data_IF_352773814189
#
_entry.id   IF_352773814189
#
_cell.length_a   1.000
_cell.length_b   1.000
_cell.length_c   1.000
_cell.angle_alpha   90.00
_cell.angle_beta   90.00
_cell.angle_gamma   90.00
#
_symmetry.space_group_name_H-M   'P 1'
#
loop_
_entity.id
_entity.type
_entity.pdbx_description
1 polymer ?
#
# COMPACT_ATOMS: atom_id res chain seq x y z
N UNK A 1 35.46 -7.18 11.16
CA UNK A 1 35.87 -7.22 9.96
C UNK A 1 36.38 -5.83 9.30
N UNK A 2 37.89 -5.50 9.80
CA UNK A 2 38.01 -3.92 9.40
C UNK A 2 37.85 -3.45 7.64
N UNK A 3 37.94 -4.16 6.84
CA UNK A 3 37.91 -4.14 5.61
C UNK A 3 36.44 -4.07 5.40
N UNK A 4 35.63 -4.20 6.36
CA UNK A 4 34.07 -3.69 5.92
C UNK A 4 34.08 -2.30 6.12
N UNK A 5 34.61 -1.76 6.93
CA UNK A 5 34.30 -0.28 7.04
C UNK A 5 35.72 0.92 5.86
N UNK A 6 36.62 -0.49 5.84
CA UNK A 6 37.77 0.82 5.14
C UNK A 6 37.62 0.06 3.66
N UNK A 7 37.12 -1.03 3.04
CA UNK A 7 37.22 -0.67 1.88
C UNK A 7 35.78 -1.03 1.08
N UNK A 8 34.64 -0.75 1.54
CA UNK A 8 33.24 -0.67 0.82
C UNK A 8 32.95 1.14 1.58
N UNK A 9 32.53 1.47 0.26
CA UNK A 9 31.40 2.55 0.47
C UNK A 9 30.06 2.24 1.08
N UNK A 10 29.95 2.60 2.52
CA UNK A 10 28.74 2.75 3.15
C UNK A 10 27.58 3.31 2.63
N UNK A 11 26.31 2.46 1.74
CA UNK A 11 25.12 3.14 1.37
C UNK A 11 24.31 2.97 2.46
N UNK A 12 23.56 4.33 3.13
CA UNK A 12 22.48 3.85 3.79
C UNK A 12 21.23 4.27 3.47
N UNK A 13 20.66 3.32 3.71
CA UNK A 13 19.33 2.83 3.30
C UNK A 13 17.89 3.09 4.85
N UNK A 14 17.38 4.31 4.77
CA UNK A 14 16.50 4.40 5.70
C UNK A 14 15.30 3.95 5.23
N UNK A 15 14.23 3.58 6.28
CA UNK A 15 12.73 3.86 5.94
C UNK A 15 12.18 4.54 4.93
N UNK A 16 11.34 4.07 4.47
CA UNK A 16 10.80 5.38 3.33
C UNK A 16 10.26 6.19 3.98
N UNK A 17 10.27 7.72 3.61
CA UNK A 17 9.65 8.94 3.78
C UNK A 17 8.16 8.36 3.70
N UNK A 18 7.45 9.14 3.71
CA UNK A 18 5.86 9.66 3.21
C UNK A 18 6.02 9.57 2.10
N UNK A 19 6.71 10.70 1.31
CA UNK A 19 6.58 10.93 -0.26
C UNK A 19 6.97 9.99 -1.07
N UNK A 20 8.30 9.27 -0.53
CA UNK A 20 8.29 7.93 -1.26
C UNK A 20 7.61 7.07 -1.65
N UNK A 21 6.55 6.93 -0.28
CA UNK A 21 5.36 5.88 -0.44
C UNK A 21 4.65 6.10 -1.08
N UNK A 22 4.05 7.83 -1.34
CA UNK A 22 3.10 8.39 -2.03
C UNK A 22 3.84 7.86 -3.29
N UNK A 23 4.97 8.40 -3.78
CA UNK A 23 5.47 7.94 -5.12
C UNK A 23 5.25 6.59 -5.71
N UNK A 24 5.61 5.50 -4.83
CA UNK A 24 5.61 4.27 -5.08
C UNK A 24 4.41 3.68 -5.35
N UNK A 25 3.18 4.56 -4.68
CA UNK A 25 1.75 3.53 -5.16
C UNK A 25 1.12 4.68 -6.06
N UNK A 26 1.65 5.58 -6.34
CA UNK A 26 1.27 6.63 -7.66
C UNK A 26 1.72 5.59 -8.96
N UNK A 27 3.02 5.28 -8.74
CA UNK A 27 3.52 4.41 -9.62
C UNK A 27 2.68 3.12 -9.90
N UNK A 28 2.51 2.75 -8.99
CA UNK A 28 2.34 1.22 -8.41
C UNK A 28 0.49 1.55 -9.33
N UNK A 29 -0.04 2.37 -8.95
CA UNK A 29 -1.91 2.16 -9.01
C UNK A 29 -1.97 2.50 -10.94
N UNK A 30 -0.77 3.81 -11.16
CA UNK A 30 -0.86 4.38 -12.77
C UNK A 30 -1.35 3.53 -13.47
N UNK A 31 -1.29 2.37 -13.80
CA UNK A 31 -2.08 1.18 -14.95
C UNK A 31 -3.45 0.31 -14.50
N UNK A 32 -3.69 0.85 -12.90
CA UNK A 32 -4.93 0.34 -12.25
C UNK A 32 -5.99 1.28 -12.69
N UNK A 33 -7.47 0.66 -13.47
CA UNK A 33 -8.59 1.85 -13.83
C UNK A 33 -9.20 1.73 -12.01
N UNK A 34 -8.90 2.53 -11.54
CA UNK A 34 -9.66 2.92 -9.84
C UNK A 34 -11.09 3.30 -9.86
N UNK A 35 -11.35 4.01 -11.11
CA UNK A 35 -12.79 3.68 -11.57
C UNK A 35 -13.93 3.15 -12.14
N UNK A 36 -15.07 3.05 -12.10
CA UNK A 36 -15.61 2.18 -13.06
C UNK A 36 -15.88 3.47 -14.16
N UNK A 37 -16.78 3.07 -14.97
CA UNK A 37 -17.50 3.36 -16.02
C UNK A 37 -18.03 4.82 -15.60
N UNK A 38 -18.44 5.11 -14.29
CA UNK A 38 -18.70 6.48 -13.83
C UNK A 38 -17.65 7.60 -13.99
N UNK A 39 -18.13 8.67 -14.34
CA UNK A 39 -16.46 9.93 -14.99
C UNK A 39 -16.75 10.36 -13.69
N UNK A 40 -16.41 9.90 -12.66
CA UNK A 40 -16.03 11.14 -11.56
C UNK A 40 -14.22 10.85 -12.08
N UNK A 41 -13.77 11.98 -11.15
CA UNK A 41 -12.17 12.74 -11.45
C UNK A 41 -11.53 11.41 -10.66
N UNK A 42 -10.96 10.47 -11.90
CA UNK A 42 -10.42 9.71 -11.34
C UNK A 42 -8.66 10.00 -10.19
N UNK A 43 -8.06 11.12 -10.98
CA UNK A 43 -7.06 11.18 -9.86
C UNK A 43 -7.43 11.65 -8.55
N UNK A 44 -8.27 12.13 -8.56
CA UNK A 44 -9.05 12.23 -6.72
C UNK A 44 -8.98 11.56 -5.90
N UNK A 45 -9.50 10.31 -6.73
CA UNK A 45 -10.05 8.92 -6.14
C UNK A 45 -8.73 8.52 -5.79
N UNK A 46 -7.36 8.11 -6.61
CA UNK A 46 -6.88 7.53 -6.96
C UNK A 46 -5.71 8.42 -5.92
N UNK A 47 -5.42 10.07 -5.36
CA UNK A 47 -4.91 10.32 -4.16
C UNK A 47 -5.54 10.26 -3.14
N UNK A 48 -7.03 9.80 -2.74
CA UNK A 48 -7.78 9.60 -1.57
C UNK A 48 -6.68 8.08 -1.51
N UNK A 49 -6.87 7.10 -2.22
CA UNK A 49 -6.24 5.72 -1.92
C UNK A 49 -5.08 5.53 -1.37
N UNK A 50 -4.86 6.12 -2.24
CA UNK A 50 -2.59 6.72 -1.96
C UNK A 50 -2.68 7.00 -0.56
N UNK A 51 -3.24 8.08 -0.41
CA UNK A 51 -3.32 8.62 1.33
C UNK A 51 -3.51 7.57 2.02
N UNK A 52 -4.77 6.83 1.25
CA UNK A 52 -5.32 5.83 2.32
C UNK A 52 -3.86 5.00 2.90
N UNK A 53 -3.52 4.31 1.88
CA UNK A 53 -2.77 3.19 1.90
C UNK A 53 -1.18 4.19 2.91
N UNK A 54 -0.96 4.72 2.76
CA UNK A 54 0.56 5.89 3.34
C UNK A 54 -0.09 5.51 4.75
N UNK A 55 -1.50 6.34 4.74
CA UNK A 55 -2.01 6.14 6.78
C UNK A 55 -1.80 4.80 7.04
N UNK A 56 -2.35 3.93 6.58
CA UNK A 56 -2.36 2.77 7.34
C UNK A 56 -0.89 2.18 7.47
N UNK A 57 -0.29 2.33 6.55
CA UNK A 57 1.26 1.42 6.55
C UNK A 57 2.10 2.51 7.88
N UNK A 58 1.88 3.81 7.89
CA UNK A 58 2.75 4.84 9.20
C UNK A 58 1.86 4.27 10.32
N UNK A 59 0.39 4.42 9.97
CA UNK A 59 -0.23 3.79 11.54
C UNK A 59 0.79 2.00 11.95
N UNK A 60 0.90 1.17 11.36
CA UNK A 60 1.23 0.09 11.96
C UNK A 60 2.30 0.12 12.09
N UNK A 61 3.56 0.67 11.72
CA UNK A 61 4.94 1.11 12.24
C UNK A 61 4.51 1.68 14.02
N UNK A 62 3.72 2.74 13.65
CA UNK A 62 3.71 3.28 15.08
C UNK A 62 3.03 2.28 16.30
N UNK A 63 2.00 1.41 15.58
CA UNK A 63 1.53 0.90 16.40
C UNK A 63 2.29 -0.72 17.30
N UNK A 64 3.52 -0.53 15.95
CA UNK A 64 4.35 -1.88 15.97
C UNK A 64 5.37 -1.68 17.09
N UNK A 65 5.92 -0.45 16.57
CA UNK A 65 6.79 0.24 18.15
C UNK A 65 5.96 0.18 19.46
N UNK A 66 4.60 0.65 20.04
CA UNK A 66 4.10 0.40 20.90
C UNK A 66 3.77 -0.67 21.76
N UNK A 67 3.73 -1.88 20.10
CA UNK A 67 3.53 -3.28 20.96
C UNK A 67 4.79 -3.89 21.35
N UNK A 68 5.94 -3.34 20.72
CA UNK A 68 7.42 -4.09 20.94
C UNK A 68 7.71 -2.83 22.68
N UNK A 69 7.17 -1.85 23.06
CA UNK A 69 7.26 -0.99 24.47
C UNK A 69 6.42 -1.93 25.37
N UNK A 70 5.47 -2.54 24.94
CA UNK A 70 4.13 -2.45 25.74
C UNK A 70 4.43 -4.91 26.14
N UNK A 71 4.39 -5.27 25.22
CA UNK A 71 4.54 -6.68 25.27
C UNK A 71 6.25 -7.58 24.68
N UNK A 72 7.17 -6.59 24.60
CA UNK A 72 8.82 -6.96 24.58
C UNK A 72 8.76 -7.84 22.75
N UNK A 73 7.62 -7.76 22.08
CA UNK A 73 7.43 -8.61 20.75
C UNK A 73 7.92 -7.62 19.65
N UNK A 74 8.65 -8.12 18.44
CA UNK A 74 8.56 -7.50 17.40
C UNK A 74 7.54 -7.90 16.63
N UNK A 75 7.19 -6.88 15.81
CA UNK A 75 6.45 -6.91 14.63
C UNK A 75 7.52 -5.60 13.44
N UNK A 76 7.94 -6.36 12.78
CA UNK A 76 8.33 -5.78 11.39
C UNK A 76 7.92 -5.39 10.50
N UNK A 77 7.80 -3.82 9.97
CA UNK A 77 6.91 -3.18 9.22
C UNK A 77 8.05 -3.06 7.76
N UNK A 78 8.06 -3.78 6.95
CA UNK A 78 8.86 -3.56 5.66
C UNK A 78 8.85 -2.45 4.60
N UNK A 79 9.55 -2.11 3.46
CA UNK A 79 8.88 -1.95 2.41
C UNK A 79 7.92 -2.70 1.50
N UNK A 80 8.32 -4.15 1.35
CA UNK A 80 7.79 -5.41 1.04
C UNK A 80 6.36 -5.44 1.55
N UNK A 81 5.76 -5.23 2.85
CA UNK A 81 4.73 -5.38 3.21
C UNK A 81 3.87 -4.29 3.00
N UNK A 82 4.60 -2.93 2.35
CA UNK A 82 3.82 -2.04 1.72
C UNK A 82 3.26 -2.30 0.42
N UNK A 83 3.65 -3.17 -0.19
CA UNK A 83 3.71 -3.35 -2.04
C UNK A 83 2.90 -4.41 -1.44
N UNK A 84 2.73 -5.08 -0.70
CA UNK A 84 1.68 -6.39 -0.30
C UNK A 84 0.26 -5.55 0.19
N UNK A 85 0.36 -4.97 0.76
CA UNK A 85 -0.90 -4.08 0.94
C UNK A 85 -1.31 -3.40 -0.37
N UNK A 86 -0.59 -2.89 -0.83
CA UNK A 86 -1.07 -2.01 -2.25
C UNK A 86 -1.55 -2.78 -3.57
N UNK A 87 -1.23 -4.02 -3.25
CA UNK A 87 -1.24 -5.62 -4.09
C UNK A 87 -2.62 -6.06 -3.93
N UNK A 88 -2.61 -6.57 -2.36
CA UNK A 88 -4.06 -6.87 -2.23
C UNK A 88 -5.13 -5.55 -2.17
N UNK A 89 -5.04 -4.35 -1.70
CA UNK A 89 -5.83 -3.62 -1.97
C UNK A 89 -6.58 -3.62 -3.58
N UNK A 90 -5.70 -3.60 -4.72
CA UNK A 90 -6.16 -3.74 -6.21
C UNK A 90 -6.80 -5.44 -6.26
N UNK A 91 -6.70 -6.61 -5.66
CA UNK A 91 -7.28 -7.82 -5.47
C UNK A 91 -8.59 -7.27 -5.21
N UNK A 92 -8.49 -6.84 -3.85
CA UNK A 92 -10.10 -6.56 -3.22
C UNK A 92 -10.95 -5.77 -3.71
N UNK A 93 -10.75 -4.93 -4.86
CA UNK A 93 -11.64 -3.76 -5.66
C UNK A 93 -11.87 -4.81 -6.62
N UNK A 94 -11.07 -5.24 -7.40
CA UNK A 94 -11.20 -6.60 -8.80
C UNK A 94 -12.52 -7.58 -8.14
N UNK A 95 -11.78 -8.23 -7.27
CA UNK A 95 -13.27 -9.20 -6.66
C UNK A 95 -14.52 -8.37 -6.07
N UNK A 96 -14.83 -7.10 -5.59
CA UNK A 96 -15.62 -6.70 -4.90
C UNK A 96 -16.52 -6.25 -6.39
N UNK A 97 -15.97 -5.79 -7.18
CA UNK A 97 -16.83 -5.38 -8.61
C UNK A 97 -17.36 -6.60 -9.55
N UNK A 98 -16.37 -7.63 -9.51
CA UNK A 98 -16.78 -8.89 -9.82
C UNK A 98 -18.13 -9.48 -9.47
N UNK A 99 -18.00 -9.06 -7.96
CA UNK A 99 -19.14 -9.66 -7.29
C UNK A 99 -20.44 -8.52 -7.29
N UNK A 100 -20.53 -7.51 -7.31
CA UNK A 100 -21.34 -6.75 -7.54
C UNK A 100 -22.01 -6.67 -8.75
N UNK A 101 -21.04 -6.91 -10.26
CA UNK A 101 -21.13 -7.13 -11.30
C UNK A 101 -22.16 -8.61 -11.79
N UNK A 102 -21.54 -9.78 -11.17
CA UNK A 102 -22.39 -10.71 -11.30
C UNK A 102 -23.86 -10.78 -10.22
N UNK A 103 -24.41 -9.84 -9.19
CA UNK A 103 -25.25 -9.92 -8.68
C UNK A 103 -26.33 -8.88 -9.60
N UNK A 104 -25.60 -7.90 -9.70
CA UNK A 104 -26.43 -6.62 -11.06
C UNK A 104 -26.97 -7.87 -12.19
N UNK A 105 -26.42 -8.30 -12.60
CA UNK A 105 -26.52 -9.59 -14.11
C UNK A 105 -27.62 -10.26 -13.67
N UNK A 106 -27.78 -10.97 -11.97
CA UNK A 106 -28.69 -11.66 -11.54
C UNK A 106 -30.11 -10.91 -11.64
N UNK A 107 -30.20 -9.69 -11.33
CA UNK A 107 -31.27 -9.29 -10.89
C UNK A 107 -31.66 -8.45 -12.16
N UNK A 108 -31.08 -8.51 -13.39
CA UNK A 108 -31.31 -8.08 -15.04
C UNK A 108 -32.00 -9.34 -15.03
N UNK A 109 -31.62 -10.53 -15.36
CA UNK A 109 -32.17 -11.88 -15.82
C UNK A 109 -33.23 -12.12 -14.91
N UNK A 110 -33.99 -12.30 -13.87
CA UNK A 110 -34.89 -12.26 -13.27
C UNK A 110 -35.73 -11.17 -12.95
#
# INVERSE_FOLDING_TARGET
FPSLANCCTIDWFREWPQDALQDVAHNFYADVQLTGSSGGSEEGLLDAVVHGCVFIHQSVERISRRFFEELRRHNYVTPTSYLELLSTFIKLIGEKREEIGTTKRRLEIG
#
